data_IF_074070021778
#
_entry.id   IF_074070021778
#
_cell.length_a   1.000
_cell.length_b   1.000
_cell.length_c   1.000
_cell.angle_alpha   90.00
_cell.angle_beta   90.00
_cell.angle_gamma   90.00
#
_symmetry.space_group_name_H-M   'P 1'
#
loop_
_entity.id
_entity.type
_entity.pdbx_description
1 polymer ?
#
# COMPACT_ATOMS: atom_id res chain seq x y z
N UNK A 1 32.00 9.87 -73.24
CA UNK A 1 30.97 9.86 -73.80
C UNK A 1 29.66 9.24 -72.87
N UNK A 2 28.92 9.82 -72.21
CA UNK A 2 27.41 9.76 -71.69
C UNK A 2 27.57 9.10 -70.97
N UNK A 3 27.85 9.86 -69.67
CA UNK A 3 26.76 9.74 -67.99
C UNK A 3 26.07 11.16 -68.20
N UNK A 4 24.64 10.28 -68.18
CA UNK A 4 23.48 11.25 -67.39
C UNK A 4 22.32 10.56 -68.40
N UNK A 5 21.26 10.34 -67.21
CA UNK A 5 19.80 10.54 -67.61
C UNK A 5 18.86 9.00 -67.09
N UNK A 6 18.82 9.13 -65.49
CA UNK A 6 17.80 8.38 -64.71
C UNK A 6 17.46 8.74 -63.42
N UNK A 7 17.38 10.30 -63.56
CA UNK A 7 16.60 10.88 -62.21
C UNK A 7 15.69 11.97 -63.08
N UNK A 8 14.44 11.81 -63.17
CA UNK A 8 13.35 12.05 -63.04
C UNK A 8 11.81 11.15 -63.69
N UNK A 9 11.61 10.81 -62.25
CA UNK A 9 9.72 10.43 -62.43
C UNK A 9 9.64 10.53 -60.71
N UNK A 10 8.66 11.64 -60.79
CA UNK A 10 8.69 12.38 -59.29
C UNK A 10 7.49 11.29 -59.29
N UNK A 11 7.01 11.16 -57.57
CA UNK A 11 5.68 10.70 -57.17
C UNK A 11 4.63 11.38 -56.79
N UNK A 12 3.21 11.16 -57.24
CA UNK A 12 2.76 11.29 -55.69
C UNK A 12 1.65 9.46 -55.89
N UNK A 13 1.72 8.77 -54.57
CA UNK A 13 0.53 8.34 -54.79
C UNK A 13 0.64 8.51 -52.82
N UNK A 14 0.81 9.43 -52.49
CA UNK A 14 0.73 10.08 -51.45
C UNK A 14 -1.21 10.36 -50.86
N UNK A 15 -1.93 9.26 -50.85
CA UNK A 15 -3.39 9.01 -50.38
C UNK A 15 -3.95 8.12 -50.20
N UNK A 16 -4.10 7.32 -49.06
CA UNK A 16 -5.10 5.92 -48.79
C UNK A 16 -4.20 4.74 -47.92
N UNK A 17 -3.92 4.87 -46.50
CA UNK A 17 -3.61 4.28 -45.52
C UNK A 17 -3.46 4.23 -44.23
N UNK A 18 -4.27 5.56 -43.92
CA UNK A 18 -4.22 5.65 -42.39
C UNK A 18 -6.00 4.72 -41.78
N UNK A 19 -5.69 3.84 -41.65
CA UNK A 19 -7.06 2.64 -41.43
C UNK A 19 -6.29 1.57 -40.58
N UNK A 20 -5.52 0.85 -40.01
CA UNK A 20 -5.74 -0.07 -39.09
C UNK A 20 -4.40 -0.27 -38.13
N UNK A 21 -4.41 0.21 -36.75
CA UNK A 21 -4.24 -1.20 -35.62
C UNK A 21 -4.32 -0.42 -34.73
N UNK A 22 -5.63 0.42 -33.34
CA UNK A 22 -5.58 0.08 -32.81
C UNK A 22 -6.41 -0.92 -32.04
N UNK A 23 -6.08 -2.12 -31.91
CA UNK A 23 -6.16 -3.27 -31.10
C UNK A 23 -6.15 -2.83 -29.68
N UNK A 24 -7.02 -2.11 -28.72
CA UNK A 24 -7.17 -1.81 -27.35
C UNK A 24 -8.16 -3.09 -26.80
N UNK A 25 -6.99 -3.90 -26.10
CA UNK A 25 -7.89 -4.85 -25.57
C UNK A 25 -8.51 -4.72 -24.23
N UNK A 26 -10.12 -4.35 -24.22
CA UNK A 26 -10.77 -3.87 -23.48
C UNK A 26 -10.62 -4.97 -22.42
N UNK A 27 -10.00 -5.20 -21.15
CA UNK A 27 -10.15 -5.37 -19.97
C UNK A 27 -11.58 -5.79 -19.25
N UNK A 28 -12.35 -6.46 -19.03
CA UNK A 28 -13.68 -6.51 -18.26
C UNK A 28 -13.38 -6.47 -16.78
N UNK A 29 -13.97 -5.21 -16.41
CA UNK A 29 -13.75 -5.47 -15.02
C UNK A 29 -14.64 -6.76 -14.67
N UNK A 30 -13.73 -7.54 -14.05
CA UNK A 30 -14.98 -8.21 -12.75
C UNK A 30 -15.35 -8.07 -11.66
N UNK A 31 -16.26 -8.03 -11.44
CA UNK A 31 -17.38 -6.98 -10.03
C UNK A 31 -16.83 -7.99 -9.30
N UNK A 32 -16.14 -8.00 -8.34
CA UNK A 32 -15.91 -8.58 -6.69
C UNK A 32 -17.36 -8.35 -6.47
N UNK A 33 -18.03 -8.81 -5.84
CA UNK A 33 -19.64 -9.33 -5.21
C UNK A 33 -18.89 -8.72 -3.98
N UNK A 34 -18.48 -8.16 -2.76
CA UNK A 34 -18.13 -8.69 -1.49
C UNK A 34 -19.38 -10.05 -0.80
N UNK A 35 -18.73 -11.03 -0.20
CA UNK A 35 -19.47 -11.56 0.45
C UNK A 35 -20.49 -11.15 1.44
N UNK A 36 -21.96 -11.48 1.33
CA UNK A 36 -22.78 -10.75 2.40
C UNK A 36 -22.48 -11.09 3.82
N UNK A 37 -22.64 -9.95 4.32
CA UNK A 37 -22.45 -9.62 5.78
C UNK A 37 -23.13 -10.64 6.92
N UNK A 38 -22.43 -11.35 7.45
CA UNK A 38 -23.09 -11.99 8.65
C UNK A 38 -22.54 -11.24 10.07
N UNK A 39 -24.09 -10.55 10.33
CA UNK A 39 -24.56 -10.04 11.39
C UNK A 39 -23.93 -10.65 12.40
N UNK A 40 -22.94 -10.13 13.35
CA UNK A 40 -22.80 -10.52 14.94
C UNK A 40 -24.17 -10.15 15.35
N UNK A 41 -24.37 -11.12 16.55
CA UNK A 41 -25.60 -10.87 17.52
C UNK A 41 -24.85 -9.76 19.09
N UNK A 42 -26.05 -8.74 18.19
CA UNK A 42 -25.94 -7.39 19.65
C UNK A 42 -26.46 -7.97 20.90
N UNK A 43 -25.05 -7.91 21.89
CA UNK A 43 -25.20 -7.55 23.17
C UNK A 43 -26.25 -6.13 23.70
N UNK A 44 -27.12 -7.03 24.57
CA UNK A 44 -27.90 -5.75 25.02
C UNK A 44 -27.56 -4.86 26.21
N UNK A 45 -27.63 -3.57 25.75
CA UNK A 45 -27.51 -2.59 26.78
C UNK A 45 -28.01 -2.72 28.09
N UNK A 46 -27.73 -2.45 28.94
CA UNK A 46 -28.14 -2.49 30.48
C UNK A 46 -28.63 -0.94 30.82
N UNK A 47 -29.59 -0.75 31.44
CA UNK A 47 -30.57 0.10 31.68
C UNK A 47 -29.76 1.06 33.10
N UNK A 48 -29.85 2.41 32.94
CA UNK A 48 -29.30 3.82 33.30
C UNK A 48 -29.55 4.04 34.78
N UNK A 49 -28.49 4.12 35.73
CA UNK A 49 -28.85 4.28 37.33
C UNK A 49 -28.59 5.71 37.25
N UNK A 50 -29.78 6.07 38.52
CA UNK A 50 -30.74 7.79 38.55
C UNK A 50 -30.01 8.78 39.16
N UNK A 51 -29.63 9.75 38.89
CA UNK A 51 -29.48 11.18 39.57
C UNK A 51 -29.91 11.23 40.41
N UNK A 52 -29.85 11.38 42.29
CA UNK A 52 -30.12 12.23 42.87
C UNK A 52 -30.69 13.81 42.25
N UNK A 53 -31.89 14.14 42.22
CA UNK A 53 -32.64 15.57 42.76
C UNK A 53 -32.51 16.14 43.83
N UNK A 54 -31.97 17.31 43.85
CA UNK A 54 -32.86 17.97 44.66
C UNK A 54 -33.42 19.57 44.00
N UNK A 55 -34.59 20.36 44.65
CA UNK A 55 -35.20 21.50 43.59
C UNK A 55 -34.53 22.54 44.64
N UNK A 56 -35.62 23.65 43.34
CA UNK A 56 -35.69 24.84 43.88
C UNK A 56 -35.05 25.69 44.52
N UNK A 57 -34.69 27.12 43.17
CA UNK A 57 -35.01 28.49 44.06
C UNK A 57 -35.61 29.07 42.63
N UNK A 58 -36.21 30.26 43.33
CA UNK A 58 -37.43 30.78 42.58
C UNK A 58 -37.08 32.11 42.32
N UNK A 59 -37.60 32.76 41.04
CA UNK A 59 -37.75 34.00 40.86
C UNK A 59 -36.70 35.28 41.23
N UNK A 60 -36.33 36.12 40.69
CA UNK A 60 -36.03 37.79 40.91
C UNK A 60 -37.31 38.09 41.55
N UNK A 61 -36.68 39.67 42.51
CA UNK A 61 -37.24 40.75 41.36
C UNK A 61 -36.09 42.15 42.09
N UNK A 62 -36.06 43.07 41.65
CA UNK A 62 -35.80 44.48 41.21
C UNK A 62 -34.63 45.02 42.62
N UNK A 63 -33.63 45.85 41.53
CA UNK A 63 -32.46 46.85 42.11
C UNK A 63 -34.07 48.16 42.25
N UNK A 64 -33.19 49.35 43.22
CA UNK A 64 -31.89 49.40 43.19
C UNK A 64 -31.10 50.35 44.49
N UNK A 65 -30.18 50.35 45.21
CA UNK A 65 -29.42 51.39 44.43
C UNK A 65 -27.75 51.37 44.78
N UNK A 66 -27.18 52.38 43.97
CA UNK A 66 -25.40 52.22 44.53
C UNK A 66 -24.70 52.47 45.50
N UNK A 67 -23.57 51.58 46.01
CA UNK A 67 -22.35 52.78 46.51
C UNK A 67 -21.40 51.88 45.16
N UNK A 68 -20.48 53.39 44.87
CA UNK A 68 -19.51 52.86 43.97
C UNK A 68 -18.31 52.44 44.51
N UNK A 69 -17.65 51.17 44.08
CA UNK A 69 -16.30 50.71 44.49
C UNK A 69 -15.58 50.34 43.14
N UNK A 70 -14.38 51.10 42.99
CA UNK A 70 -13.44 50.81 41.60
C UNK A 70 -13.25 50.01 40.92
N UNK A 71 -13.64 49.59 39.32
CA UNK A 71 -13.20 48.72 39.08
C UNK A 71 -12.03 47.81 38.98
N UNK A 72 -11.92 46.62 39.64
CA UNK A 72 -11.06 45.84 39.70
C UNK A 72 -10.95 45.51 38.41
N UNK A 73 -9.20 45.76 38.03
CA UNK A 73 -8.85 44.81 36.44
C UNK A 73 -9.41 43.50 36.45
N UNK A 74 -10.34 43.06 35.51
CA UNK A 74 -10.17 41.65 35.16
C UNK A 74 -9.03 40.99 35.13
N UNK A 75 -8.58 39.72 36.22
CA UNK A 75 -7.32 38.80 35.49
C UNK A 75 -7.40 38.47 34.71
N UNK A 76 -6.66 38.95 33.51
CA UNK A 76 -6.23 38.15 32.24
C UNK A 76 -5.76 36.88 32.32
N UNK A 77 -6.78 35.99 32.07
CA UNK A 77 -7.34 34.84 31.51
C UNK A 77 -5.63 34.27 30.48
N UNK A 78 -4.81 33.64 32.21
CA UNK A 78 -3.95 32.62 31.47
C UNK A 78 -4.06 32.31 29.74
N UNK A 79 -3.41 32.13 29.02
CA UNK A 79 -3.31 31.46 27.71
C UNK A 79 -3.84 29.81 28.08
N UNK A 80 -4.57 29.51 27.53
CA UNK A 80 -4.83 27.79 28.01
C UNK A 80 -4.02 27.40 26.87
N UNK A 81 -2.97 26.66 27.62
CA UNK A 81 -2.19 26.04 26.81
C UNK A 81 -2.65 24.39 25.97
N UNK A 82 -3.35 24.14 26.14
CA UNK A 82 -4.45 23.14 25.44
C UNK A 82 -4.64 23.76 23.97
N UNK A 83 -5.46 25.18 24.37
CA UNK A 83 -6.01 25.80 23.46
C UNK A 83 -4.85 26.22 22.30
N UNK A 84 -3.83 26.58 22.54
CA UNK A 84 -2.84 26.91 21.64
C UNK A 84 -2.18 25.72 20.84
N UNK A 85 -2.12 24.50 21.72
CA UNK A 85 -1.42 23.03 21.11
C UNK A 85 -2.59 22.92 19.85
N UNK A 86 -3.98 23.17 20.05
CA UNK A 86 -5.21 22.35 19.35
C UNK A 86 -4.93 23.17 18.11
N UNK A 87 -4.64 25.39 18.21
CA UNK A 87 -4.20 25.88 17.14
C UNK A 87 -3.35 25.38 16.05
N UNK A 88 -2.00 25.73 16.57
CA UNK A 88 -0.71 24.72 16.17
C UNK A 88 -0.91 23.42 15.19
N UNK A 89 -1.56 22.41 15.64
CA UNK A 89 -1.98 21.37 15.19
C UNK A 89 -2.95 21.65 14.00
N UNK A 90 -4.02 22.15 14.07
CA UNK A 90 -4.65 22.11 13.08
C UNK A 90 -4.37 22.96 11.94
N UNK A 91 -3.34 24.26 12.12
CA UNK A 91 -3.20 25.15 11.30
C UNK A 91 -1.34 24.11 10.22
N UNK A 92 -0.66 22.72 10.79
CA UNK A 92 0.29 22.28 10.53
C UNK A 92 -0.92 21.07 9.39
N UNK A 93 -2.04 20.60 10.00
CA UNK A 93 -2.95 19.69 9.26
C UNK A 93 -3.35 20.29 8.18
N UNK A 94 -4.08 21.36 7.97
CA UNK A 94 -4.73 22.33 7.11
C UNK A 94 -3.81 22.55 5.94
N UNK A 95 -2.26 22.97 6.48
CA UNK A 95 -1.48 22.84 5.94
C UNK A 95 -0.84 21.10 4.68
N UNK A 96 -0.79 20.51 5.81
CA UNK A 96 -0.97 18.95 4.98
C UNK A 96 -1.88 18.31 3.77
N UNK A 97 -3.24 18.69 4.32
CA UNK A 97 -3.58 18.86 3.34
C UNK A 97 -4.15 19.50 1.97
N UNK A 98 -3.58 21.00 2.15
CA UNK A 98 -3.55 21.76 1.01
C UNK A 98 -2.66 21.18 0.20
N UNK A 99 -1.14 20.81 0.66
CA UNK A 99 -0.29 19.91 -0.11
C UNK A 99 -0.55 18.65 -0.67
N UNK A 100 -1.55 17.89 0.21
CA UNK A 100 -2.23 16.92 -0.65
C UNK A 100 -3.03 16.92 -1.46
N UNK A 101 -3.38 18.19 -1.46
CA UNK A 101 -4.42 18.54 -2.92
C UNK A 101 -3.56 19.05 -4.03
N UNK A 102 -2.80 19.37 -3.62
CA UNK A 102 -2.13 19.94 -5.02
C UNK A 102 -0.94 19.03 -5.56
N UNK A 103 -1.00 17.36 -4.86
CA UNK A 103 -0.14 16.60 -5.39
C UNK A 103 1.43 16.52 -4.59
N UNK A 104 1.36 17.49 -3.63
CA UNK A 104 3.21 17.85 -2.81
C UNK A 104 2.61 16.78 -1.93
N UNK A 105 3.27 15.23 -2.08
CA UNK A 105 2.95 14.46 -1.44
C UNK A 105 4.13 14.87 -0.16
N UNK A 106 5.48 15.14 -0.32
CA UNK A 106 6.30 14.47 0.74
C UNK A 106 6.11 15.84 1.41
N UNK A 107 5.56 16.71 1.36
CA UNK A 107 5.60 18.25 1.90
C UNK A 107 4.26 17.75 2.80
N UNK A 108 3.04 17.38 1.86
CA UNK A 108 2.18 16.68 2.82
C UNK A 108 2.55 16.03 3.85
N UNK A 109 3.04 15.03 3.91
CA UNK A 109 3.60 14.09 4.99
C UNK A 109 4.58 14.80 5.69
N UNK A 110 5.87 16.16 5.71
CA UNK A 110 5.87 16.54 6.59
C UNK A 110 5.16 17.39 7.26
N UNK A 111 4.09 18.03 7.16
CA UNK A 111 2.87 18.23 7.84
C UNK A 111 2.31 17.77 8.54
N UNK A 112 2.10 16.37 8.15
CA UNK A 112 0.85 15.48 9.06
C UNK A 112 1.81 15.29 10.29
N UNK A 113 3.31 14.80 9.60
CA UNK A 113 4.09 14.68 10.59
C UNK A 113 4.73 15.44 11.63
N UNK A 114 4.70 16.93 11.20
CA UNK A 114 4.21 17.80 12.25
C UNK A 114 3.26 17.95 13.45
N UNK A 115 2.16 17.95 12.52
CA UNK A 115 1.02 18.20 13.32
C UNK A 115 0.94 16.85 14.69
N UNK A 116 1.81 15.79 14.13
CA UNK A 116 1.53 14.77 15.22
C UNK A 116 2.70 14.87 16.23
N UNK A 117 3.81 15.53 16.00
CA UNK A 117 4.52 16.02 16.79
C UNK A 117 4.12 16.89 17.84
N UNK A 118 3.24 17.67 17.35
CA UNK A 118 3.27 18.71 18.17
C UNK A 118 2.14 18.47 18.78
N UNK A 119 1.23 17.16 18.94
CA UNK A 119 0.20 16.16 19.55
C UNK A 119 1.46 15.57 21.06
N UNK A 120 2.30 15.18 20.50
CA UNK A 120 2.63 13.92 21.18
C UNK A 120 4.34 14.95 21.87
N UNK A 121 4.68 15.92 21.81
CA UNK A 121 5.88 16.76 22.49
C UNK A 121 5.25 17.65 23.23
N UNK A 122 4.07 17.97 23.00
CA UNK A 122 3.46 18.75 24.42
C UNK A 122 3.91 18.07 25.58
N UNK A 123 4.30 18.77 26.99
CA UNK A 123 4.55 18.13 28.13
C UNK A 123 3.34 17.54 29.05
N UNK A 124 1.93 18.15 27.88
CA UNK A 124 0.80 17.27 28.28
C UNK A 124 0.24 16.29 28.13
N UNK A 125 -0.51 15.56 28.95
CA UNK A 125 -0.53 13.85 28.85
C UNK A 125 -1.93 14.31 28.13
N UNK A 126 -2.41 13.73 26.25
CA UNK A 126 -2.90 13.64 25.59
C UNK A 126 -4.03 12.99 25.97
N UNK A 127 -4.33 11.88 26.64
CA UNK A 127 -5.14 11.16 27.22
C UNK A 127 -5.83 11.72 28.62
N UNK A 128 -5.30 12.92 29.19
CA UNK A 128 -5.86 13.40 30.10
C UNK A 128 -6.77 14.98 30.11
N UNK A 129 -6.71 15.19 28.94
CA UNK A 129 -8.07 16.19 28.23
C UNK A 129 -8.62 15.30 27.13
N UNK A 130 -10.18 15.90 26.83
CA UNK A 130 -10.97 15.09 25.66
C UNK A 130 -10.83 16.32 24.43
N UNK A 131 -10.36 16.96 24.80
CA UNK A 131 -10.29 17.95 23.47
C UNK A 131 -8.85 17.60 22.69
N UNK A 132 -7.95 17.39 23.36
CA UNK A 132 -6.71 16.64 22.78
C UNK A 132 -6.77 15.25 22.18
N UNK A 133 -7.81 14.35 22.75
CA UNK A 133 -8.12 13.12 22.03
C UNK A 133 -8.81 13.45 20.98
N UNK A 134 -9.73 14.27 21.11
CA UNK A 134 -10.67 14.82 19.59
C UNK A 134 -10.19 15.40 18.77
N UNK A 135 -9.08 16.19 18.69
CA UNK A 135 -8.37 16.35 17.63
C UNK A 135 -7.12 15.00 17.22
N UNK A 136 -6.60 14.48 18.12
CA UNK A 136 -5.66 13.32 17.93
C UNK A 136 -6.63 12.42 16.88
N UNK A 137 -7.61 11.67 17.50
CA UNK A 137 -9.17 10.93 16.44
C UNK A 137 -9.65 11.48 15.14
N UNK A 138 -9.47 13.07 15.41
CA UNK A 138 -10.05 13.95 13.56
C UNK A 138 -8.40 13.83 12.78
N UNK A 139 -7.65 13.90 13.28
CA UNK A 139 -6.07 14.44 12.47
C UNK A 139 -6.04 12.82 12.05
N UNK A 140 -6.20 11.51 13.05
CA UNK A 140 -5.81 10.27 12.54
C UNK A 140 -6.94 9.71 11.09
N UNK A 141 -8.58 10.16 11.73
CA UNK A 141 -8.86 9.41 10.82
C UNK A 141 -8.95 10.35 9.90
N UNK A 142 -8.72 11.67 9.43
CA UNK A 142 -8.31 12.32 8.48
C UNK A 142 -7.21 12.34 7.48
N UNK A 143 -6.15 11.68 7.94
CA UNK A 143 -4.96 11.11 7.17
C UNK A 143 -5.02 10.00 6.57
N UNK A 144 -5.68 9.16 7.41
CA UNK A 144 -6.25 7.65 6.99
C UNK A 144 -7.45 7.34 6.18
N UNK A 145 -8.07 8.92 5.76
CA UNK A 145 -9.41 8.67 4.80
C UNK A 145 -8.73 9.19 3.47
N UNK A 146 -7.42 10.42 3.55
CA UNK A 146 -6.92 10.98 1.94
C UNK A 146 -6.04 9.78 1.88
N UNK A 147 -5.36 8.85 2.42
CA UNK A 147 -4.41 7.85 1.98
C UNK A 147 -5.23 6.63 1.22
N UNK A 148 -6.66 6.26 1.86
CA UNK A 148 -7.69 5.62 0.94
C UNK A 148 -8.25 5.97 -0.02
N UNK A 149 -8.60 7.47 -0.19
CA UNK A 149 -8.74 8.47 -1.64
C UNK A 149 -7.44 8.11 -2.78
N UNK A 150 -6.37 8.44 -2.06
CA UNK A 150 -5.03 8.24 -2.87
C UNK A 150 -4.77 6.82 -3.49
N UNK A 151 -5.35 6.08 -2.48
CA UNK A 151 -4.70 4.86 -3.00
C UNK A 151 -5.92 4.33 -3.89
N UNK A 152 -6.98 4.69 -4.18
CA UNK A 152 -8.22 4.67 -4.84
C UNK A 152 -8.17 5.38 -5.97
N UNK A 153 -7.37 6.87 -6.05
CA UNK A 153 -7.72 7.38 -7.60
C UNK A 153 -6.05 7.38 -7.94
N UNK A 154 -5.12 6.39 -7.47
CA UNK A 154 -4.32 6.27 -7.85
C UNK A 154 -2.60 6.86 -7.81
N UNK A 155 -2.84 7.88 -7.04
CA UNK A 155 -1.80 8.54 -6.64
C UNK A 155 -1.33 8.84 -5.29
N UNK A 156 -1.73 7.98 -4.56
CA UNK A 156 -1.37 6.95 -3.20
C UNK A 156 0.01 6.57 -3.18
N UNK A 157 0.86 7.69 -2.38
CA UNK A 157 2.42 7.73 -2.66
C UNK A 157 3.21 6.49 -2.85
N UNK A 158 3.09 6.63 -4.41
CA UNK A 158 4.49 5.68 -4.85
C UNK A 158 4.62 4.57 -4.28
N UNK A 159 3.35 3.76 -3.92
CA UNK A 159 3.26 2.22 -3.08
C UNK A 159 3.86 1.58 -4.44
N UNK A 160 5.03 0.98 -4.40
CA UNK A 160 5.83 0.83 -5.58
C UNK A 160 5.19 -0.97 -6.07
N UNK A 161 4.70 -0.68 -6.88
CA UNK A 161 3.86 -1.53 -7.77
C UNK A 161 3.99 -3.17 -7.77
N UNK A 162 3.59 -4.15 -7.01
CA UNK A 162 3.65 -5.44 -6.61
C UNK A 162 3.88 -5.80 -8.00
N UNK A 163 5.12 -6.35 -8.16
CA UNK A 163 5.23 -7.27 -9.70
C UNK A 163 4.51 -8.09 -9.40
N UNK A 164 3.54 -8.66 -10.33
CA UNK A 164 3.50 -10.13 -9.99
C UNK A 164 5.14 -10.97 -9.61
N UNK A 165 4.32 -12.56 -9.10
CA UNK A 165 5.23 -13.48 -9.01
C UNK A 165 5.71 -14.30 -9.78
N UNK A 166 6.66 -14.73 -10.58
CA UNK A 166 6.73 -15.48 -11.45
C UNK A 166 6.14 -16.98 -11.35
N UNK A 167 5.64 -17.74 -10.30
CA UNK A 167 4.88 -18.58 -10.25
C UNK A 167 3.34 -18.01 -10.24
N UNK A 168 2.90 -17.34 -10.65
CA UNK A 168 1.55 -16.74 -11.24
C UNK A 168 1.41 -16.81 -12.39
N UNK A 169 2.75 -16.71 -13.30
CA UNK A 169 2.02 -16.56 -14.56
C UNK A 169 2.14 -17.88 -14.69
N UNK A 170 3.15 -19.04 -14.19
CA UNK A 170 3.55 -20.32 -14.31
C UNK A 170 1.87 -21.31 -14.10
N UNK A 171 1.85 -20.76 -12.96
CA UNK A 171 0.18 -21.72 -12.36
C UNK A 171 -0.63 -21.48 -13.30
N UNK A 172 -1.15 -20.22 -14.13
CA UNK A 172 -2.32 -20.05 -15.10
C UNK A 172 -2.45 -21.28 -16.15
N UNK A 173 -1.35 -21.78 -16.47
CA UNK A 173 -1.35 -22.87 -17.90
C UNK A 173 -1.21 -23.79 -17.54
N UNK A 174 -1.91 -25.09 -17.84
CA UNK A 174 -1.06 -26.42 -17.93
C UNK A 174 0.05 -26.38 -18.96
N UNK A 175 1.05 -26.94 -18.99
CA UNK A 175 2.47 -27.33 -19.82
C UNK A 175 2.08 -28.19 -20.53
N UNK A 176 2.42 -28.42 -22.04
CA UNK A 176 2.84 -29.69 -22.28
C UNK A 176 3.69 -30.32 -21.78
N UNK A 177 3.90 -31.57 -21.91
CA UNK A 177 4.97 -32.52 -21.62
C UNK A 177 5.75 -32.81 -22.95
N UNK A 178 6.55 -32.64 -22.67
CA UNK A 178 7.85 -32.92 -24.16
C UNK A 178 8.28 -34.83 -23.42
N UNK A 179 8.34 -35.49 -24.12
CA UNK A 179 8.23 -36.93 -23.61
C UNK A 179 10.00 -36.93 -23.74
N UNK A 180 10.92 -36.34 -24.76
CA UNK A 180 12.41 -36.75 -24.76
C UNK A 180 12.78 -35.68 -23.67
N UNK A 181 12.22 -34.53 -23.16
CA UNK A 181 12.96 -33.57 -21.93
C UNK A 181 12.41 -34.33 -20.78
N UNK A 182 11.47 -35.03 -20.33
CA UNK A 182 10.74 -36.09 -19.86
C UNK A 182 11.58 -37.00 -19.36
N UNK A 183 11.86 -37.70 -20.28
CA UNK A 183 13.02 -39.05 -20.32
C UNK A 183 14.53 -38.42 -19.58
N UNK A 184 15.03 -37.37 -20.38
CA UNK A 184 16.09 -36.84 -19.69
C UNK A 184 15.80 -35.91 -18.48
N UNK A 185 15.08 -35.52 -18.17
CA UNK A 185 15.13 -35.27 -16.88
C UNK A 185 14.61 -36.22 -15.31
N UNK A 186 14.27 -37.50 -15.84
CA UNK A 186 14.34 -38.85 -15.40
C UNK A 186 15.72 -39.22 -15.15
N UNK A 187 16.63 -39.06 -15.85
CA UNK A 187 17.99 -39.62 -15.49
C UNK A 187 18.16 -38.52 -15.01
N UNK A 188 18.57 -37.24 -14.97
CA UNK A 188 18.94 -35.90 -14.28
C UNK A 188 18.44 -36.13 -12.59
N UNK A 189 17.23 -36.35 -12.76
CA UNK A 189 16.55 -36.76 -10.78
C UNK A 189 17.51 -37.62 -10.07
N UNK A 190 17.54 -38.65 -10.78
CA UNK A 190 18.40 -40.43 -10.35
C UNK A 190 19.94 -39.78 -10.14
N UNK A 191 20.33 -38.94 -11.00
CA UNK A 191 21.66 -38.58 -10.80
C UNK A 191 22.03 -37.22 -9.75
N UNK A 192 21.20 -36.60 -9.75
CA UNK A 192 21.14 -35.51 -8.79
C UNK A 192 20.92 -35.84 -7.10
N UNK A 193 22.48 -35.59 -6.41
CA UNK A 193 21.99 -35.79 -4.92
C UNK A 193 21.52 -34.49 -4.55
N UNK A 194 20.20 -34.43 -3.94
CA UNK A 194 19.66 -33.47 -2.95
C UNK A 194 19.08 -34.17 -1.49
N UNK A 195 19.55 -33.04 -0.55
CA UNK A 195 18.66 -33.67 0.51
C UNK A 195 16.97 -33.09 0.74
N UNK A 196 16.53 -32.78 -0.20
CA UNK A 196 15.30 -32.94 -0.94
C UNK A 196 14.34 -34.08 -1.87
N UNK A 197 13.49 -34.66 -1.75
CA UNK A 197 13.22 -35.68 -2.03
C UNK A 197 12.21 -35.32 -3.58
N UNK A 198 13.75 -35.52 -4.56
CA UNK A 198 12.92 -35.25 -6.35
C UNK A 198 12.05 -36.10 -6.84
N UNK A 199 10.45 -35.40 -7.47
CA UNK A 199 9.96 -36.85 -7.32
C UNK A 199 9.34 -36.15 -9.20
N UNK A 200 9.99 -36.67 -10.49
CA UNK A 200 9.31 -36.24 -11.74
C UNK A 200 7.95 -36.57 -11.86
N UNK A 201 7.29 -35.92 -11.71
CA UNK A 201 5.54 -35.65 -12.17
C UNK A 201 4.99 -35.10 -13.44
N UNK A 202 4.08 -35.43 -14.06
CA UNK A 202 3.73 -34.55 -15.41
C UNK A 202 3.68 -33.25 -15.64
N UNK A 203 3.00 -32.68 -14.33
CA UNK A 203 3.16 -31.47 -13.92
C UNK A 203 4.58 -30.52 -13.76
N UNK A 204 5.64 -31.40 -13.40
CA UNK A 204 6.91 -31.29 -13.22
C UNK A 204 8.01 -30.91 -14.79
N UNK A 205 7.42 -32.05 -15.52
CA UNK A 205 7.98 -32.22 -16.50
C UNK A 205 7.38 -31.16 -17.34
N UNK A 206 6.14 -30.94 -17.24
CA UNK A 206 5.55 -29.42 -18.09
C UNK A 206 5.74 -28.24 -17.28
N UNK A 207 6.85 -28.17 -16.29
CA UNK A 207 7.97 -26.82 -15.65
C UNK A 207 8.90 -27.06 -16.30
N UNK A 208 9.49 -27.98 -16.71
CA UNK A 208 10.34 -28.37 -17.23
C UNK A 208 11.02 -27.90 -18.78
N UNK A 209 9.59 -28.31 -19.42
CA UNK A 209 10.03 -27.99 -20.98
C UNK A 209 9.77 -26.21 -21.08
N UNK A 210 8.81 -25.80 -19.91
CA UNK A 210 8.19 -24.54 -20.10
C UNK A 210 9.94 -23.58 -19.62
N UNK A 211 10.34 -23.83 -18.90
CA UNK A 211 11.62 -23.06 -18.70
C UNK A 211 12.93 -23.56 -19.31
N UNK A 212 13.19 -24.89 -20.08
CA UNK A 212 13.93 -25.18 -21.09
C UNK A 212 13.57 -24.42 -22.58
N UNK A 213 12.09 -23.65 -22.88
CA UNK A 213 11.93 -23.04 -24.03
C UNK A 213 11.57 -21.82 -23.11
N UNK A 214 10.27 -20.89 -23.69
CA UNK A 214 9.54 -19.69 -23.15
C UNK A 214 9.95 -18.79 -22.10
N UNK A 215 10.03 -19.75 -20.76
CA UNK A 215 10.50 -19.23 -19.22
C UNK A 215 11.73 -19.13 -19.31
N UNK A 216 12.54 -19.61 -19.95
CA UNK A 216 14.15 -19.76 -20.30
C UNK A 216 14.65 -18.24 -19.07
N UNK A 217 14.51 -17.35 -20.37
CA UNK A 217 14.72 -15.92 -19.80
C UNK A 217 14.98 -14.90 -18.55
N UNK A 218 13.26 -15.80 -17.36
CA UNK A 218 13.32 -15.49 -16.49
C UNK A 218 13.26 -16.51 -15.70
N UNK A 219 14.11 -17.31 -15.78
CA UNK A 219 14.82 -18.14 -14.83
C UNK A 219 15.87 -17.86 -14.60
N UNK A 220 16.41 -17.50 -15.91
CA UNK A 220 17.95 -17.11 -15.77
C UNK A 220 17.89 -16.21 -14.81
N UNK A 221 17.23 -14.92 -15.47
CA UNK A 221 17.56 -13.81 -14.56
C UNK A 221 17.00 -13.97 -13.34
N UNK A 222 16.23 -14.43 -12.52
CA UNK A 222 15.84 -14.90 -11.14
C UNK A 222 17.24 -15.38 -10.48
N UNK A 223 18.10 -16.74 -11.19
CA UNK A 223 19.11 -17.20 -11.14
C UNK A 223 20.88 -16.31 -10.67
N UNK A 224 20.41 -15.21 -11.63
CA UNK A 224 21.87 -13.92 -11.81
C UNK A 224 20.70 -13.38 -9.90
N UNK A 225 19.72 -12.72 -10.08
CA UNK A 225 19.51 -11.78 -8.75
C UNK A 225 19.42 -13.07 -7.63
N UNK A 226 19.27 -14.08 -7.47
CA UNK A 226 19.55 -14.80 -6.55
C UNK A 226 20.75 -15.45 -5.88
N UNK A 227 21.99 -14.88 -7.14
CA UNK A 227 23.41 -15.42 -6.16
C UNK A 227 23.57 -13.48 -5.32
N UNK A 228 22.78 -12.91 -5.25
CA UNK A 228 22.84 -11.51 -3.75
C UNK A 228 22.42 -12.06 -2.91
N UNK A 229 21.35 -13.03 -2.29
CA UNK A 229 21.37 -13.83 -1.37
C UNK A 229 21.23 -14.91 -1.31
N UNK A 230 22.08 -15.66 -1.94
CA UNK A 230 22.29 -17.15 -2.19
C UNK A 230 23.05 -17.10 -0.70
N UNK A 231 24.09 -16.77 -0.29
CA UNK A 231 24.58 -16.75 1.03
C UNK A 231 24.26 -16.49 2.51
N UNK A 232 23.30 -15.73 2.52
CA UNK A 232 22.40 -15.18 3.45
C UNK A 232 21.69 -16.14 3.52
N UNK A 233 20.56 -16.58 2.37
CA UNK A 233 19.93 -17.03 2.62
C UNK A 233 20.01 -18.54 3.22
N UNK A 234 21.41 -19.34 2.48
CA UNK A 234 21.58 -20.75 3.14
C UNK A 234 22.31 -20.14 4.30
N UNK A 235 22.66 -19.58 4.67
CA UNK A 235 23.49 -19.40 6.26
C UNK A 235 22.45 -19.59 7.33
N UNK A 236 21.21 -18.73 6.87
CA UNK A 236 19.90 -18.77 7.79
C UNK A 236 19.08 -19.71 7.93
N UNK A 237 19.23 -21.15 6.80
CA UNK A 237 18.24 -22.26 6.03
C UNK A 237 19.38 -23.20 7.44
N UNK A 238 20.57 -23.30 6.75
CA UNK A 238 21.59 -23.94 7.86
C UNK A 238 21.59 -23.78 9.67
N UNK A 239 21.13 -22.75 9.80
CA UNK A 239 21.10 -22.20 11.57
C UNK A 239 19.73 -22.85 11.86
N UNK A 240 18.71 -22.70 11.06
CA UNK A 240 17.48 -23.58 11.17
C UNK A 240 17.36 -24.93 10.99
N UNK A 241 18.34 -25.45 10.22
CA UNK A 241 18.36 -26.79 10.99
C UNK A 241 17.58 -27.63 9.75
N UNK A 242 17.26 -26.71 8.17
CA UNK A 242 16.41 -26.96 6.88
C UNK A 242 17.76 -26.74 5.91
N UNK A 243 17.06 -27.71 5.17
CA UNK A 243 17.53 -28.21 3.98
C UNK A 243 18.17 -26.60 2.94
N UNK A 244 19.46 -26.33 2.66
CA UNK A 244 19.89 -25.14 1.92
C UNK A 244 18.87 -24.84 0.69
N UNK A 245 18.92 -26.07 -0.13
CA UNK A 245 17.73 -25.77 -1.41
C UNK A 245 16.54 -25.44 -1.29
N UNK A 246 15.96 -24.91 0.12
CA UNK A 246 15.11 -24.48 -0.09
C UNK A 246 15.14 -22.98 -0.93
N UNK A 247 16.11 -22.43 -0.54
CA UNK A 247 16.21 -21.25 -1.43
C UNK A 247 15.93 -20.91 -3.48
N UNK A 248 14.93 -22.56 -3.19
CA UNK A 248 14.87 -22.23 -4.95
C UNK A 248 13.18 -22.18 -4.62
N UNK A 249 12.41 -21.99 -3.37
CA UNK A 249 11.26 -21.79 -3.18
C UNK A 249 11.26 -20.35 -3.41
N UNK A 250 12.03 -19.34 -3.10
CA UNK A 250 12.08 -17.96 -2.85
C UNK A 250 12.26 -17.36 -4.56
N UNK A 251 12.79 -18.55 -5.55
CA UNK A 251 13.28 -18.20 -6.62
C UNK A 251 11.32 -18.76 -7.64
N UNK A 252 10.48 -19.43 -6.69
CA UNK A 252 9.57 -19.35 -7.56
C UNK A 252 8.85 -18.25 -7.16
N UNK A 253 8.68 -18.22 -5.74
CA UNK A 253 7.59 -17.07 -5.30
C UNK A 253 7.98 -15.85 -5.30
N UNK A 254 9.05 -15.66 -5.68
CA UNK A 254 9.66 -14.00 -6.27
C UNK A 254 10.44 -13.74 -7.01
N UNK A 255 11.26 -14.75 -7.72
CA UNK A 255 12.56 -14.77 -8.50
C UNK A 255 13.25 -13.82 -8.02
N UNK A 256 13.33 -13.60 -6.95
CA UNK A 256 14.53 -12.72 -5.99
C UNK A 256 14.03 -11.05 -6.25
N UNK A 257 12.78 -11.20 -6.68
CA UNK A 257 12.31 -9.04 -6.54
C UNK A 257 12.27 -9.47 -5.16
N UNK A 258 12.88 -7.92 -4.47
CA UNK A 258 12.41 -7.89 -2.97
C UNK A 258 11.35 -6.67 -2.88
N UNK A 259 10.33 -6.58 -3.86
CA UNK A 259 9.35 -6.37 -3.74
C UNK A 259 7.91 -6.95 -5.09
N UNK A 260 8.33 -8.63 -4.63
CA UNK A 260 6.85 -9.20 -5.37
C UNK A 260 6.47 -9.75 -4.14
#
# INVERSE_FOLDING_TARGET
>A
MRITKLSLLIAPLTAGLLASTACQSAKRPATFLPPAQTQAPALKAAAPVAKPTNPANQQQPVRPVATITAPAPKPKQKPDPVAEVIVEVEKEYQAGRDNYKAGHLDAAKQNFDRAFNLLLGSTLDIYSDERLQRELDRVLEGVNSEDMQALQEGEGFTEQKAEPAPIDEANGVTYPVDPKIKAQAEVEVQATRSDLPLMLTDPVAGYINYFSTRGRSTLEHALIRGGRYQEMIQKILRQEGVPPELIYLAQAESGFHPLA
#
